data_IF_977872882147
#
_entry.id   IF_977872882147
#
_cell.length_a   1.000
_cell.length_b   1.000
_cell.length_c   1.000
_cell.angle_alpha   90.00
_cell.angle_beta   90.00
_cell.angle_gamma   90.00
#
_symmetry.space_group_name_H-M   'P 1'
#
loop_
_entity.id
_entity.type
_entity.pdbx_description
1 polymer ?
#
# COMPACT_ATOMS: atom_id res chain seq x y z
N UNK A 1 8.97 -0.55 4.42
CA UNK A 1 8.58 -1.15 5.87
C UNK A 1 9.28 -0.55 6.49
N UNK A 2 8.66 -0.02 7.96
CA UNK A 2 9.24 0.39 9.15
C UNK A 2 10.89 0.12 9.49
N UNK A 3 11.18 -0.91 9.25
CA UNK A 3 12.95 -1.04 9.47
C UNK A 3 13.46 -0.64 8.25
N UNK A 4 12.83 -0.56 6.36
CA UNK A 4 13.50 -0.25 5.89
C UNK A 4 14.64 0.80 5.87
N UNK A 5 15.15 1.16 4.65
CA UNK A 5 16.32 2.41 5.04
C UNK A 5 15.88 3.19 3.90
N UNK A 6 16.16 5.11 3.76
CA UNK A 6 15.43 4.99 2.62
C UNK A 6 16.08 5.29 1.53
N UNK A 7 15.67 4.93 0.13
CA UNK A 7 16.27 4.91 -1.07
C UNK A 7 15.99 6.41 -1.85
N UNK A 8 16.93 6.90 -2.65
CA UNK A 8 17.15 7.82 -2.80
C UNK A 8 17.29 7.30 -4.46
N UNK A 9 16.18 7.92 -5.22
CA UNK A 9 16.27 7.66 -6.57
C UNK A 9 15.61 9.24 -7.65
N UNK A 10 16.31 9.20 -9.38
CA UNK A 10 15.94 10.22 -9.71
C UNK A 10 14.48 10.09 -10.58
N UNK A 11 13.72 11.06 -10.53
CA UNK A 11 12.57 10.70 -11.01
C UNK A 11 12.77 11.66 -12.71
N UNK A 12 10.94 11.06 -13.47
CA UNK A 12 11.25 11.22 -14.84
C UNK A 12 11.95 12.94 -14.91
N UNK A 13 12.03 13.83 -14.02
CA UNK A 13 12.32 15.19 -14.67
C UNK A 13 13.91 15.28 -14.24
N UNK A 14 14.46 14.42 -13.64
CA UNK A 14 15.81 14.73 -13.25
C UNK A 14 15.60 15.07 -11.64
N UNK A 15 14.68 15.02 -10.65
CA UNK A 15 15.02 15.32 -9.63
C UNK A 15 15.15 14.41 -8.14
N UNK A 16 15.98 14.43 -7.46
CA UNK A 16 15.88 13.45 -6.38
C UNK A 16 14.83 13.18 -5.41
N UNK A 17 14.37 12.09 -5.32
CA UNK A 17 13.29 11.42 -4.71
C UNK A 17 14.00 10.90 -3.56
N UNK A 18 13.34 11.23 -2.08
CA UNK A 18 13.66 10.34 -1.36
C UNK A 18 12.36 9.44 -0.53
N UNK A 19 12.75 8.17 -0.70
CA UNK A 19 11.66 7.45 -0.34
C UNK A 19 11.96 6.01 0.00
N UNK A 20 10.84 5.49 1.33
CA UNK A 20 10.87 4.48 1.64
C UNK A 20 9.63 2.86 1.34
N UNK A 21 9.19 3.38 0.68
CA UNK A 21 7.76 3.00 -0.10
C UNK A 21 8.38 1.79 -1.54
N UNK A 22 8.04 0.83 -0.73
CA UNK A 22 8.61 -0.66 -1.86
C UNK A 22 8.18 -0.28 -3.29
N UNK A 23 6.68 0.22 -3.58
CA UNK A 23 6.23 -0.04 -4.88
C UNK A 23 6.71 1.50 -5.76
N UNK A 24 7.04 2.48 -4.89
CA UNK A 24 7.45 3.69 -5.76
C UNK A 24 8.74 3.48 -6.02
N UNK A 25 9.65 2.64 -5.17
CA UNK A 25 11.04 2.24 -5.71
C UNK A 25 11.21 1.28 -6.54
N UNK A 26 9.99 0.75 -7.10
CA UNK A 26 9.84 -0.67 -7.61
C UNK A 26 9.69 -0.04 -9.24
N UNK A 27 8.63 1.12 -8.95
CA UNK A 27 8.10 1.91 -10.00
C UNK A 27 9.38 2.72 -10.98
N UNK A 28 10.45 3.19 -10.09
CA UNK A 28 11.38 4.04 -10.80
C UNK A 28 12.18 3.14 -11.42
N UNK A 29 12.46 2.16 -11.22
CA UNK A 29 13.49 0.95 -11.98
C UNK A 29 12.57 0.95 -13.79
N UNK A 30 13.79 1.27 -14.47
CA UNK A 30 13.81 1.19 -15.83
C UNK A 30 15.10 0.47 -16.33
N UNK A 31 15.14 -0.53 -16.97
CA UNK A 31 15.60 -0.90 -17.67
C UNK A 31 16.24 -0.99 -19.31
N UNK A 32 17.57 -0.49 -19.16
CA UNK A 32 17.73 0.00 -20.47
C UNK A 32 17.52 -1.16 -21.93
N UNK A 33 17.62 -2.86 -21.29
CA UNK A 33 17.00 -3.79 -22.49
C UNK A 33 15.87 -4.01 -22.65
N UNK A 34 15.14 -3.82 -23.60
CA UNK A 34 13.72 -4.01 -23.71
C UNK A 34 13.29 -5.24 -23.15
N UNK A 35 13.77 -6.71 -22.99
CA UNK A 35 13.52 -7.76 -22.80
C UNK A 35 13.97 -7.83 -21.15
N UNK A 36 14.92 -7.22 -20.51
CA UNK A 36 14.94 -7.43 -19.27
C UNK A 36 13.95 -6.34 -18.36
N UNK A 37 13.43 -5.27 -19.30
CA UNK A 37 12.69 -4.23 -18.46
C UNK A 37 11.35 -4.92 -18.76
N UNK A 38 10.81 -5.61 -19.72
CA UNK A 38 9.98 -6.42 -20.03
C UNK A 38 9.67 -7.20 -18.19
N UNK A 39 11.14 -8.32 -17.97
CA UNK A 39 11.18 -9.13 -17.03
C UNK A 39 10.90 -8.34 -15.57
N UNK A 40 11.82 -7.06 -15.40
CA UNK A 40 11.04 -6.33 -14.26
C UNK A 40 9.61 -5.69 -14.14
N UNK A 41 8.96 -5.03 -15.07
CA UNK A 41 7.61 -4.85 -15.18
C UNK A 41 6.93 -6.17 -14.57
N UNK A 42 7.24 -7.13 -14.82
CA UNK A 42 6.01 -8.61 -14.43
C UNK A 42 6.39 -8.69 -13.06
N UNK A 43 7.74 -8.19 -12.69
CA UNK A 43 8.03 -8.17 -11.39
C UNK A 43 6.96 -7.14 -10.40
N UNK A 44 7.22 -5.62 -11.38
CA UNK A 44 6.45 -4.59 -10.68
C UNK A 44 4.75 -4.96 -10.28
N UNK A 45 4.65 -5.92 -11.20
CA UNK A 45 3.31 -5.90 -10.99
C UNK A 45 2.78 -7.06 -9.66
N UNK A 46 3.46 -7.41 -9.26
CA UNK A 46 3.08 -8.11 -8.10
C UNK A 46 3.34 -6.82 -6.81
N UNK A 47 4.18 -6.07 -7.08
CA UNK A 47 4.13 -4.94 -5.68
C UNK A 47 2.64 -4.19 -6.33
N UNK A 48 2.21 -3.76 -7.68
CA UNK A 48 1.05 -3.50 -7.48
C UNK A 48 -0.05 -4.07 -7.05
N UNK A 49 -0.18 -5.15 -7.27
CA UNK A 49 -1.32 -5.98 -6.92
C UNK A 49 -1.65 -6.03 -5.43
N UNK A 50 -0.14 -6.02 -4.97
CA UNK A 50 -0.30 -6.34 -3.54
C UNK A 50 -0.63 -4.70 -2.63
N UNK A 51 -0.27 -3.65 -3.13
CA UNK A 51 -0.72 -2.14 -2.36
C UNK A 51 -2.22 -2.39 -2.72
N UNK A 52 -2.66 -2.97 -4.16
CA UNK A 52 -3.82 -2.47 -4.24
C UNK A 52 -4.81 -3.62 -3.34
N UNK A 53 -4.42 -4.14 -2.98
CA UNK A 53 -5.49 -4.93 -1.92
C UNK A 53 -5.18 -5.23 -0.92
N UNK A 54 -3.61 -4.93 -0.04
CA UNK A 54 -3.77 -5.26 0.77
C UNK A 54 -3.16 -4.02 1.11
N UNK A 55 -2.57 -2.75 0.32
CA UNK A 55 -1.86 -1.29 1.04
C UNK A 55 -0.07 -1.88 1.49
N UNK A 56 0.16 -2.62 2.06
CA UNK A 56 1.58 -2.69 2.57
C UNK A 56 1.72 -4.12 1.94
N UNK A 57 3.24 -4.74 2.29
CA UNK A 57 3.87 -5.20 1.91
C UNK A 57 4.41 -6.14 0.87
N UNK A 58 4.61 -4.99 0.17
CA UNK A 58 5.06 -4.52 -1.70
C UNK A 58 6.52 -5.21 -1.77
N UNK A 59 7.34 -4.64 -0.51
CA UNK A 59 9.06 -5.28 -0.62
C UNK A 59 8.42 -6.59 -0.82
N UNK A 60 7.87 -7.43 0.01
CA UNK A 60 7.87 -8.65 0.68
C UNK A 60 7.46 -9.24 -0.61
N UNK A 61 6.26 -8.89 -1.20
CA UNK A 61 5.83 -9.76 -2.54
C UNK A 61 6.66 -9.47 -3.32
N UNK A 62 7.52 -8.39 -3.73
CA UNK A 62 8.83 -8.68 -4.73
C UNK A 62 9.67 -9.89 -4.34
N UNK A 63 10.33 -9.58 -3.16
CA UNK A 63 11.33 -10.57 -2.36
C UNK A 63 10.75 -12.25 -3.18
N UNK A 64 9.59 -12.22 -2.47
CA UNK A 64 9.07 -13.51 -2.77
C UNK A 64 8.88 -14.12 -3.83
N UNK A 65 8.19 -13.43 -4.92
CA UNK A 65 8.43 -13.44 -6.53
C UNK A 65 9.86 -13.58 -7.31
N UNK A 66 10.82 -12.96 -6.73
CA UNK A 66 12.26 -13.26 -6.92
C UNK A 66 12.86 -14.71 -6.68
N UNK A 67 12.47 -14.68 -4.86
CA UNK A 67 12.94 -16.11 -5.00
C UNK A 67 11.68 -17.31 -5.59
N UNK A 68 10.63 -17.20 -5.91
CA UNK A 68 10.01 -18.54 -6.50
C UNK A 68 10.82 -18.41 -8.11
N UNK A 69 11.16 -17.59 -8.68
CA UNK A 69 11.83 -17.31 -10.30
C UNK A 69 13.00 -17.77 -9.64
N UNK A 70 13.98 -17.68 -8.79
CA UNK A 70 15.12 -18.53 -8.56
C UNK A 70 14.97 -19.64 -8.43
N UNK A 71 13.81 -19.84 -8.16
CA UNK A 71 13.79 -22.02 -7.68
C UNK A 71 12.96 -22.39 -8.78
N UNK A 72 12.31 -21.84 -8.83
CA UNK A 72 11.50 -22.66 -10.63
C UNK A 72 12.39 -22.42 -11.48
N UNK A 73 13.40 -21.59 -11.98
CA UNK A 73 14.57 -21.37 -12.94
C UNK A 73 15.57 -22.98 -12.96
N UNK A 74 15.83 -23.28 -11.63
CA UNK A 74 17.10 -24.65 -11.39
C UNK A 74 15.94 -26.06 -11.25
N UNK A 75 14.75 -25.77 -11.33
CA UNK A 75 13.86 -26.76 -11.53
C UNK A 75 14.12 -27.86 -12.67
N UNK A 76 14.20 -29.00 -12.89
CA UNK A 76 13.69 -30.12 -14.01
C UNK A 76 12.13 -30.44 -14.44
N UNK A 77 11.63 -30.28 -13.83
CA UNK A 77 10.09 -30.50 -13.15
C UNK A 77 9.27 -29.39 -14.76
N UNK A 78 8.42 -30.24 -15.50
CA UNK A 78 7.75 -29.43 -16.46
C UNK A 78 6.95 -27.84 -15.78
N UNK A 79 6.59 -27.32 -16.65
CA UNK A 79 5.61 -26.09 -15.85
C UNK A 79 4.31 -26.41 -15.56
N UNK A 80 3.20 -27.22 -15.68
CA UNK A 80 2.57 -28.24 -15.11
C UNK A 80 2.74 -28.30 -13.62
N UNK A 81 3.41 -29.34 -13.77
CA UNK A 81 4.07 -30.28 -12.13
C UNK A 81 4.44 -28.42 -11.30
N UNK A 82 5.38 -27.98 -11.95
CA UNK A 82 5.46 -26.42 -11.69
C UNK A 82 4.64 -25.69 -10.50
N UNK A 83 3.68 -25.33 -11.45
CA UNK A 83 2.53 -24.56 -11.15
C UNK A 83 1.55 -25.19 -10.08
N UNK A 84 1.55 -27.00 -10.00
CA UNK A 84 0.60 -27.40 -9.44
C UNK A 84 1.06 -27.55 -7.62
N UNK A 85 2.76 -27.48 -8.01
CA UNK A 85 3.69 -27.22 -6.28
C UNK A 85 3.27 -26.28 -5.59
N UNK A 86 3.40 -24.97 -6.58
CA UNK A 86 3.51 -23.48 -6.09
C UNK A 86 1.77 -23.68 -5.79
N UNK A 87 0.96 -24.12 -6.12
CA UNK A 87 -0.46 -24.24 -5.53
C UNK A 87 -0.55 -24.42 -4.16
N UNK A 88 0.04 -25.73 -4.52
CA UNK A 88 -0.53 -26.66 -3.29
C UNK A 88 1.22 -26.14 -2.15
N UNK A 89 1.72 -25.52 -2.26
CA UNK A 89 2.45 -24.94 -1.34
C UNK A 89 1.83 -23.57 -0.77
N UNK A 90 1.26 -22.87 -1.60
CA UNK A 90 0.35 -21.38 -1.29
C UNK A 90 -0.82 -21.69 -0.24
N UNK A 91 -1.83 -23.28 0.05
CA UNK A 91 -2.56 -23.53 0.08
C UNK A 91 -1.86 -23.30 1.68
N UNK A 92 -0.82 -24.50 1.98
CA UNK A 92 -0.16 -24.80 3.00
C UNK A 92 0.00 -23.45 3.94
N UNK A 93 0.54 -22.28 2.87
CA UNK A 93 1.11 -21.40 3.84
C UNK A 93 -0.26 -20.71 4.13
N UNK A 94 -1.13 -20.48 3.04
CA UNK A 94 -2.75 -19.50 3.18
C UNK A 94 -3.28 -20.46 4.79
N UNK A 95 -3.41 -21.27 5.29
CA UNK A 95 -3.86 -22.06 5.78
C UNK A 95 -2.91 -21.98 7.44
N UNK A 96 -1.79 -21.74 7.25
CA UNK A 96 -1.18 -21.75 8.64
C UNK A 96 -0.96 -19.83 8.81
N UNK A 97 -0.75 -19.32 7.42
CA UNK A 97 -1.69 -18.08 7.93
C UNK A 97 -2.84 -17.48 9.13
N UNK A 98 -4.21 -18.50 8.05
CA UNK A 98 -4.89 -18.49 9.28
C UNK A 98 -4.98 -18.98 10.52
N UNK A 99 -4.25 -19.29 11.19
CA UNK A 99 -4.18 -20.41 12.17
C UNK A 99 -2.97 -19.35 12.96
N UNK A 100 -2.30 -18.81 12.58
CA UNK A 100 -1.42 -17.68 13.42
C UNK A 100 -2.11 -15.98 13.74
N UNK A 101 -2.79 -15.72 12.63
CA UNK A 101 -3.38 -14.13 12.53
C UNK A 101 -4.04 -13.81 13.91
N UNK A 102 -4.17 -13.12 14.03
CA UNK A 102 -5.18 -12.35 15.42
C UNK A 102 -5.63 -11.43 14.72
N UNK A 103 -6.90 -11.30 15.35
CA UNK A 103 -7.57 -9.80 14.90
C UNK A 103 -7.04 -8.84 15.79
N UNK A 104 -6.87 -7.30 15.25
CA UNK A 104 -6.76 -6.41 16.26
C UNK A 104 -7.94 -5.71 16.82
N UNK A 105 -7.58 -6.12 18.29
CA UNK A 105 -8.35 -5.16 19.09
C UNK A 105 -7.19 -4.03 20.13
N UNK A 106 -8.20 -3.35 20.80
CA UNK A 106 -7.58 -2.63 21.55
C UNK A 106 -6.47 -1.64 21.05
N UNK A 107 -5.05 -1.14 21.96
CA UNK A 107 -3.97 -1.01 21.89
C UNK A 107 -3.64 -1.70 20.41
N UNK A 108 -3.39 -2.51 20.25
CA UNK A 108 -2.74 -3.17 18.84
C UNK A 108 -3.44 -2.57 17.97
N UNK A 109 -4.28 -1.49 17.29
CA UNK A 109 -4.39 -0.80 16.15
C UNK A 109 -3.39 0.38 16.62
N UNK A 110 -3.23 0.79 17.54
CA UNK A 110 -2.54 1.62 17.62
C UNK A 110 -0.84 1.62 17.01
N UNK A 111 -0.40 0.54 17.58
CA UNK A 111 0.63 0.06 17.19
C UNK A 111 0.87 -0.36 15.80
N UNK A 112 -0.24 -1.07 15.16
CA UNK A 112 -0.58 -1.43 13.59
C UNK A 112 -0.22 0.26 12.67
N UNK A 113 -1.00 1.05 13.43
CA UNK A 113 -1.05 2.51 12.99
C UNK A 113 0.19 3.37 12.62
N UNK A 114 1.06 2.67 14.07
CA UNK A 114 2.88 3.51 13.99
C UNK A 114 3.44 2.82 13.29
N UNK A 115 3.76 1.58 13.75
CA UNK A 115 4.03 0.69 12.18
C UNK A 115 4.16 1.44 11.03
N UNK A 116 2.78 1.31 10.50
CA UNK A 116 2.23 1.44 8.68
C UNK A 116 3.17 3.38 8.60
N UNK A 117 2.98 3.93 9.80
CA UNK A 117 3.49 5.67 9.45
C UNK A 117 4.60 5.28 9.82
N UNK A 118 5.28 4.57 9.68
CA UNK A 118 6.94 4.25 9.81
C UNK A 118 8.00 4.65 11.35
N UNK A 119 6.86 4.43 12.19
CA UNK A 119 7.06 4.07 13.61
C UNK A 119 6.85 5.86 14.16
N UNK A 120 6.12 6.81 13.44
CA UNK A 120 5.73 7.81 14.05
C UNK A 120 4.44 7.53 15.28
N UNK A 121 4.53 7.68 16.20
CA UNK A 121 3.22 7.45 17.45
C UNK A 121 2.18 8.33 17.40
N UNK A 122 2.95 9.81 17.24
CA UNK A 122 1.95 10.94 16.69
C UNK A 122 0.86 10.58 16.18
N UNK A 123 1.43 10.43 14.87
CA UNK A 123 0.58 9.96 13.64
C UNK A 123 -0.25 8.66 13.68
N UNK A 124 0.30 7.92 14.10
CA UNK A 124 -0.41 6.73 14.65
C UNK A 124 -1.40 6.40 15.47
N UNK A 125 -1.61 7.11 16.58
CA UNK A 125 -2.66 7.91 17.59
C UNK A 125 -3.87 8.13 17.22
N UNK A 126 -3.05 9.84 15.88
CA UNK A 126 -4.37 9.63 15.25
C UNK A 126 -4.74 9.00 14.03
N UNK A 127 -4.81 8.30 13.82
CA UNK A 127 -4.89 7.37 12.46
C UNK A 127 -6.07 6.25 13.34
N UNK A 128 -5.26 5.45 14.45
CA UNK A 128 -6.29 5.05 15.44
C UNK A 128 -7.12 5.85 16.08
N UNK A 129 -7.12 6.51 16.87
CA UNK A 129 -8.68 7.69 16.73
C UNK A 129 -9.54 7.49 15.76
N UNK A 130 -9.15 7.94 13.92
CA UNK A 130 -10.19 7.80 13.05
C UNK A 130 -10.65 6.64 13.24
N UNK A 131 -9.85 5.14 13.05
CA UNK A 131 -10.88 4.15 12.58
C UNK A 131 -11.72 3.83 14.15
N UNK A 132 -11.28 4.45 15.24
CA UNK A 132 -12.25 3.76 16.54
C UNK A 132 -12.82 4.53 16.07
N UNK A 133 -12.81 6.11 15.95
CA UNK A 133 -14.35 6.66 15.63
C UNK A 133 -15.35 6.50 15.32
N UNK A 134 -14.88 5.88 13.42
CA UNK A 134 -15.92 5.50 12.25
C UNK A 134 -16.11 3.93 12.23
N UNK A 135 -15.47 3.23 13.35
CA UNK A 135 -15.91 1.83 13.34
C UNK A 135 -15.59 0.78 11.98
N UNK A 136 -15.81 -0.22 12.64
CA UNK A 136 -15.21 -1.83 11.21
C UNK A 136 -16.01 -1.15 9.63
N UNK A 137 -17.45 0.13 9.70
CA UNK A 137 -17.44 -0.09 8.13
C UNK A 137 -17.45 0.96 7.85
N UNK A 138 -16.65 1.88 8.79
CA UNK A 138 -16.50 3.12 7.97
C UNK A 138 -14.89 3.56 6.84
N UNK A 139 -15.13 4.51 6.49
CA UNK A 139 -13.90 4.70 5.75
C UNK A 139 -13.76 5.75 6.26
N UNK A 140 -11.65 5.51 6.20
CA UNK A 140 -10.94 6.87 6.81
C UNK A 140 -10.21 7.05 5.64
N UNK A 141 -10.08 8.63 5.31
CA UNK A 141 -9.85 9.28 4.18
C UNK A 141 -8.43 10.17 4.84
N UNK A 142 -7.30 10.43 3.87
CA UNK A 142 -6.56 11.32 4.39
C UNK A 142 -6.28 12.62 3.20
N UNK A 143 -6.56 13.70 3.74
CA UNK A 143 -6.50 14.99 3.11
C UNK A 143 -5.23 16.01 3.48
N UNK A 144 -5.29 16.76 2.63
CA UNK A 144 -4.45 18.00 3.15
C UNK A 144 -5.13 19.05 4.17
N UNK A 145 -4.39 19.30 5.27
CA UNK A 145 -5.04 20.01 5.96
C UNK A 145 -5.30 21.51 5.83
N UNK A 146 -6.37 22.24 5.67
CA UNK A 146 -6.59 23.82 5.30
C UNK A 146 -5.69 24.77 6.45
N UNK A 147 -5.54 24.37 7.21
CA UNK A 147 -5.05 24.43 8.83
C UNK A 147 -3.40 23.79 8.72
N UNK A 148 -2.73 24.07 10.26
CA UNK A 148 -1.79 23.71 10.39
C UNK A 148 -1.29 22.82 10.98
N UNK A 149 -2.80 22.49 12.04
CA UNK A 149 -2.85 21.13 12.89
C UNK A 149 -3.09 19.70 11.69
N UNK A 150 -3.20 18.52 11.86
CA UNK A 150 -3.27 17.65 12.07
C UNK A 150 -4.87 17.20 12.94
N UNK A 151 -6.33 17.02 12.21
CA UNK A 151 -7.23 16.39 13.44
C UNK A 151 -7.78 15.32 12.40
N UNK A 152 -8.74 14.85 13.46
CA UNK A 152 -10.26 13.92 12.82
C UNK A 152 -10.98 14.69 12.30
N UNK A 153 -11.71 14.07 11.58
CA UNK A 153 -13.09 14.93 11.49
C UNK A 153 -13.68 13.54 11.18
N UNK A 154 -14.82 13.36 11.66
CA UNK A 154 -16.09 12.34 11.32
C UNK A 154 -17.26 13.14 10.90
N UNK A 155 -17.60 12.59 9.67
CA UNK A 155 -18.67 13.14 8.63
C UNK A 155 -19.87 11.63 8.53
N UNK A 156 -21.02 12.21 9.00
CA UNK A 156 -21.75 11.08 8.69
C UNK A 156 -22.43 11.22 7.42
N UNK A 157 -22.45 10.06 6.41
CA UNK A 157 -22.75 10.21 4.99
C UNK A 157 -21.69 9.94 4.86
N UNK A 158 -22.06 10.24 2.89
CA UNK A 158 -20.95 9.84 1.64
C UNK A 158 -20.52 11.64 1.21
N UNK A 159 -18.85 11.31 1.66
CA UNK A 159 -18.41 12.68 0.81
C UNK A 159 -18.25 12.52 -0.57
N UNK A 160 -18.57 13.79 -1.48
CA UNK A 160 -18.64 13.51 -2.79
C UNK A 160 -17.14 14.95 -3.02
N UNK A 161 -16.10 14.44 -3.43
CA UNK A 161 -15.42 15.84 -3.86
C UNK A 161 -15.95 16.35 -5.14
N UNK A 162 -17.04 16.50 -4.95
CA UNK A 162 -17.87 17.91 -6.30
C UNK A 162 -18.01 18.82 -5.42
N UNK A 163 -17.47 20.29 -5.82
CA UNK A 163 -18.38 21.30 -5.90
C UNK A 163 -19.59 21.85 -6.68
N UNK A 164 -20.10 22.63 -6.71
CA UNK A 164 -21.03 22.86 -7.87
C UNK A 164 -20.64 23.16 -9.09
N UNK A 165 -21.28 22.27 -9.66
CA UNK A 165 -21.11 22.34 -11.24
C UNK A 165 -21.14 23.86 -11.80
N UNK A 166 -21.85 24.63 -11.34
CA UNK A 166 -21.91 25.82 -12.27
C UNK A 166 -21.94 27.05 -10.82
N UNK A 167 -21.77 28.28 -10.86
CA UNK A 167 -21.49 29.38 -10.74
C UNK A 167 -22.87 30.32 -10.06
N UNK A 168 -23.57 29.48 -11.33
CA UNK A 168 -24.98 29.71 -11.67
C UNK A 168 -26.52 29.30 -10.86
N UNK A 169 -26.02 28.38 -10.48
CA UNK A 169 -26.66 27.41 -9.00
C UNK A 169 -26.88 28.04 -7.65
N UNK A 170 -25.73 29.51 -7.13
CA UNK A 170 -25.76 29.86 -6.45
C UNK A 170 -26.67 31.32 -6.21
N UNK A 171 -27.60 31.16 -5.61
CA UNK A 171 -28.69 32.06 -5.40
C UNK A 171 -28.06 33.42 -4.52
N UNK A 172 -27.40 32.91 -3.51
CA UNK A 172 -27.24 34.27 -2.97
C UNK A 172 -25.68 33.95 -2.86
N UNK A 173 -24.85 35.09 -3.11
CA UNK A 173 -23.49 35.21 -3.60
C UNK A 173 -22.70 36.06 -2.30
N UNK A 174 -23.55 36.37 -1.11
CA UNK A 174 -23.28 36.86 -0.21
C UNK A 174 -22.88 35.76 1.13
N UNK A 175 -23.58 34.97 0.76
CA UNK A 175 -23.55 33.84 1.37
C UNK A 175 -22.78 32.47 1.00
N UNK A 176 -21.86 32.50 0.65
CA UNK A 176 -20.88 31.35 -0.08
C UNK A 176 -19.84 31.12 1.07
#
# INVERSE_FOLDING_TARGET
GASGKCVIYEDARGLPVITKDGVTVAESVVLFDPVENMGATLIKEAARNTVREAGDGTTTATVLAESLLKEVSKSKANIREIKDGIKSGLTKVNDYLDKISVKIEGDMLRSVSSISCNNDEELGEIIAEAYTKVGKDGVVLMEESPTEETYVEVVDGVQVDSGLTSPHFVTDKDKQ
#
